data_IF_521261049396
#
_entry.id   IF_521261049396
#
_cell.length_a   1.000
_cell.length_b   1.000
_cell.length_c   1.000
_cell.angle_alpha   90.00
_cell.angle_beta   90.00
_cell.angle_gamma   90.00
#
_symmetry.space_group_name_H-M   'P 1'
#
loop_
_entity.id
_entity.type
_entity.pdbx_description
1 polymer ?
#
# COMPACT_ATOMS: atom_id res chain seq x y z
N UNK A 1 -1.77 3.64 21.93
CA UNK A 1 -1.42 2.50 21.16
C UNK A 1 0.15 2.21 21.09
N UNK A 2 0.56 1.22 22.05
CA UNK A 2 1.65 0.53 22.12
C UNK A 2 2.08 0.61 20.72
N UNK A 3 3.55 0.11 20.82
CA UNK A 3 4.19 0.12 19.47
C UNK A 3 3.58 -1.54 18.66
N UNK A 4 3.62 -2.55 20.33
CA UNK A 4 3.18 -3.77 19.94
C UNK A 4 1.99 -3.81 19.17
N UNK A 5 0.77 -2.86 19.71
CA UNK A 5 -0.43 -3.10 19.03
C UNK A 5 -0.45 -2.64 17.30
N UNK A 6 0.41 -1.70 17.55
CA UNK A 6 0.50 -1.07 15.67
C UNK A 6 1.39 -1.81 14.91
N UNK A 7 1.89 -2.66 15.40
CA UNK A 7 2.86 -3.73 14.31
C UNK A 7 1.71 -4.64 13.55
N UNK A 8 0.81 -5.20 14.83
CA UNK A 8 -0.11 -5.96 15.11
C UNK A 8 -1.69 -5.77 14.01
N UNK A 9 -1.31 -4.34 14.15
CA UNK A 9 -2.65 -3.56 12.94
C UNK A 9 -2.64 -3.64 11.64
N UNK A 10 -0.89 -3.54 11.75
CA UNK A 10 0.12 -3.09 10.41
C UNK A 10 -0.10 -4.70 9.95
N UNK A 11 0.12 -5.73 10.29
CA UNK A 11 0.16 -6.77 9.55
C UNK A 11 -1.52 -7.29 9.77
N UNK A 12 -2.27 -7.34 10.66
CA UNK A 12 -3.96 -7.15 9.61
C UNK A 12 -4.03 -6.82 8.80
N UNK A 13 -3.67 -5.54 8.46
CA UNK A 13 -4.39 -4.93 7.54
C UNK A 13 -3.48 -5.36 5.84
N UNK A 14 -1.96 -5.78 6.36
CA UNK A 14 -1.34 -6.19 4.98
C UNK A 14 -1.81 -7.36 4.75
N UNK A 15 -2.27 -8.16 5.51
CA UNK A 15 -3.01 -9.43 4.90
C UNK A 15 -4.52 -9.56 4.64
N UNK A 16 -5.20 -8.35 4.87
CA UNK A 16 -6.56 -7.79 4.35
C UNK A 16 -6.22 -6.89 3.25
N UNK A 17 -5.11 -6.21 2.72
CA UNK A 17 -4.94 -5.92 1.61
C UNK A 17 -4.62 -6.43 0.32
N UNK A 18 -3.76 -8.20 1.15
CA UNK A 18 -2.99 -9.19 -0.46
C UNK A 18 -4.60 -9.95 -0.46
N UNK A 19 -5.34 -10.45 0.55
CA UNK A 19 -6.52 -10.99 -0.10
C UNK A 19 -7.69 -10.23 -0.80
N UNK A 20 -7.82 -8.91 -0.19
CA UNK A 20 -8.57 -8.04 -1.52
C UNK A 20 -7.90 -8.30 -2.45
N UNK A 21 -6.40 -7.89 -2.72
CA UNK A 21 -5.67 -8.13 -4.01
C UNK A 21 -6.23 -9.26 -4.93
N UNK A 22 -5.61 -10.01 -4.54
CA UNK A 22 -6.22 -11.82 -4.75
C UNK A 22 -7.63 -11.94 -5.23
N UNK A 23 -8.74 -11.31 -4.30
CA UNK A 23 -10.10 -11.76 -4.55
C UNK A 23 -10.16 -10.35 -5.79
N UNK A 24 -9.94 -9.11 -6.08
CA UNK A 24 -9.93 -8.51 -7.25
C UNK A 24 -9.42 -9.16 -8.57
N UNK A 25 -8.02 -9.91 -8.45
CA UNK A 25 -7.45 -10.10 -9.40
C UNK A 25 -8.21 -11.46 -10.21
N UNK A 26 -9.14 -12.14 -9.14
CA UNK A 26 -9.95 -13.45 -9.78
C UNK A 26 -11.23 -12.67 -10.01
N UNK A 27 -11.65 -11.66 -9.87
CA UNK A 27 -12.68 -10.98 -10.39
C UNK A 27 -14.35 -10.99 -9.41
N UNK A 28 -13.72 -11.34 -8.24
CA UNK A 28 -14.27 -11.85 -6.94
C UNK A 28 -14.86 -11.01 -5.66
N UNK A 29 -14.05 -9.87 -6.55
CA UNK A 29 -14.43 -8.88 -5.97
C UNK A 29 -14.08 -7.20 -6.82
N UNK A 30 -15.39 -6.53 -7.09
CA UNK A 30 -15.75 -5.39 -7.85
C UNK A 30 -14.91 -4.25 -7.45
N UNK A 31 -15.07 -3.97 -5.82
CA UNK A 31 -14.74 -2.63 -5.47
C UNK A 31 -13.17 -2.43 -4.88
N UNK A 32 -12.44 -1.85 -6.21
CA UNK A 32 -11.40 -1.40 -6.12
C UNK A 32 -11.05 -0.08 -5.26
N UNK A 33 -12.29 0.62 -4.38
CA UNK A 33 -12.12 1.31 -3.25
C UNK A 33 -11.50 0.68 -2.20
N UNK A 34 -12.13 -0.72 -1.72
CA UNK A 34 -11.46 -1.07 -0.69
C UNK A 34 -10.04 -1.75 -0.57
N UNK A 35 -9.82 -1.98 -1.68
CA UNK A 35 -8.24 -1.83 -1.44
C UNK A 35 -7.41 -0.64 -1.29
N UNK A 36 -7.85 0.33 -2.09
CA UNK A 36 -7.16 1.75 -1.43
C UNK A 36 -7.57 2.15 -0.31
N UNK A 37 -8.67 1.96 0.12
CA UNK A 37 -8.59 1.81 1.66
C UNK A 37 -7.52 1.26 3.04
N UNK A 38 -7.76 0.00 2.50
CA UNK A 38 -6.28 -0.78 3.34
C UNK A 38 -5.21 -0.17 3.19
N UNK A 39 -4.71 0.08 1.84
CA UNK A 39 -3.26 0.32 1.57
C UNK A 39 -3.50 1.99 2.45
N UNK A 40 -4.27 3.21 2.22
CA UNK A 40 -3.81 4.16 2.95
C UNK A 40 -3.60 3.86 4.18
N UNK A 41 -4.76 3.18 4.85
CA UNK A 41 -4.83 2.92 6.17
C UNK A 41 -3.21 2.30 6.52
N UNK A 42 -2.50 1.20 5.91
CA UNK A 42 -1.67 0.46 6.14
C UNK A 42 -0.36 1.26 5.96
N UNK A 43 -0.29 2.25 5.01
CA UNK A 43 0.86 3.08 4.79
C UNK A 43 0.37 4.21 6.08
N UNK A 44 -0.68 4.29 6.52
CA UNK A 44 -0.91 5.28 7.96
C UNK A 44 -0.32 5.00 9.36
N UNK A 45 -0.31 3.37 9.37
CA UNK A 45 0.24 2.73 10.62
C UNK A 45 1.63 2.71 10.31
N UNK A 46 2.10 2.23 9.03
CA UNK A 46 3.85 2.25 9.02
C UNK A 46 4.62 3.51 9.41
N UNK A 47 3.51 4.89 8.85
CA UNK A 47 3.88 6.15 9.20
C UNK A 47 4.05 6.80 10.71
N UNK A 48 3.37 6.24 11.34
CA UNK A 48 3.50 6.41 12.90
C UNK A 48 4.75 5.32 13.29
N UNK A 49 4.58 3.96 12.85
CA UNK A 49 5.73 3.31 13.15
C UNK A 49 6.79 3.88 13.03
N UNK A 50 7.18 4.37 12.00
CA UNK A 50 8.51 4.99 11.75
C UNK A 50 8.85 6.24 12.78
N UNK A 51 8.07 7.02 12.71
CA UNK A 51 7.66 8.11 13.61
C UNK A 51 8.60 7.93 14.93
N UNK A 52 7.80 6.71 15.38
CA UNK A 52 8.21 5.97 17.12
C UNK A 52 9.35 5.27 16.86
N UNK A 53 10.10 4.88 15.45
CA UNK A 53 11.35 4.43 15.34
C UNK A 53 12.21 4.94 14.59
N UNK A 54 12.87 6.20 14.98
CA UNK A 54 13.44 6.94 14.01
C UNK A 54 15.14 6.24 13.36
N UNK A 55 15.01 5.13 14.08
CA UNK A 55 16.47 4.12 14.05
C UNK A 55 16.66 3.52 12.80
N UNK A 56 15.40 3.45 11.83
CA UNK A 56 15.78 2.94 10.39
C UNK A 56 15.46 3.51 9.25
N UNK A 57 16.16 4.69 9.08
CA UNK A 57 15.93 5.48 8.45
C UNK A 57 17.10 5.38 7.01
N UNK A 58 17.70 4.74 7.14
CA UNK A 58 19.06 3.95 6.25
C UNK A 58 18.60 3.24 5.31
N UNK A 59 17.43 2.28 5.18
CA UNK A 59 17.48 1.25 4.25
C UNK A 59 16.12 1.09 3.33
N UNK A 60 15.16 1.69 3.34
CA UNK A 60 14.25 1.71 2.18
C UNK A 60 14.07 3.31 1.77
N UNK A 61 14.90 4.07 1.18
CA UNK A 61 14.87 4.84 0.57
C UNK A 61 14.40 4.84 -1.40
N UNK A 62 13.93 3.63 -1.77
CA UNK A 62 13.80 3.50 -2.97
C UNK A 62 12.32 2.97 -3.39
N UNK A 63 11.11 3.73 -2.96
CA UNK A 63 10.34 3.43 -4.01
C UNK A 63 9.98 5.12 -5.05
N UNK A 64 10.90 4.87 -5.62
CA UNK A 64 10.79 5.50 -6.83
C UNK A 64 9.48 5.27 -7.24
N UNK A 65 8.59 6.76 -6.80
CA UNK A 65 7.55 6.53 -8.04
C UNK A 65 7.75 7.03 -9.37
N UNK A 66 7.75 5.72 -10.16
CA UNK A 66 7.31 5.39 -11.22
C UNK A 66 5.91 5.76 -11.61
N UNK A 67 5.50 7.01 -11.57
CA UNK A 67 4.38 7.40 -12.32
C UNK A 67 4.76 7.92 -13.59
N UNK A 68 3.94 7.49 -14.67
CA UNK A 68 3.84 7.69 -15.91
C UNK A 68 4.43 8.45 -16.57
N UNK A 69 5.23 8.03 -18.05
CA UNK A 69 4.21 8.30 -19.03
C UNK A 69 4.31 6.85 -20.45
N UNK A 70 3.13 6.68 -20.06
CA UNK A 70 2.68 5.64 -21.30
C UNK A 70 2.17 6.37 -22.56
N UNK A 71 3.39 6.94 -23.21
CA UNK A 71 2.82 7.45 -24.62
C UNK A 71 1.91 6.99 -25.28
N UNK A 72 0.61 6.97 -25.33
CA UNK A 72 -0.28 6.30 -26.11
C UNK A 72 0.32 7.42 -27.44
N UNK A 73 0.93 6.47 -28.33
CA UNK A 73 0.98 6.98 -30.14
C UNK A 73 -0.60 6.93 -30.49
N UNK A 74 -1.58 7.85 -30.40
CA UNK A 74 -2.47 7.60 -31.24
C UNK A 74 -2.38 8.65 -32.33
N UNK A 75 -2.39 8.24 -33.67
CA UNK A 75 -2.55 9.12 -34.56
C UNK A 75 -1.78 8.14 -35.99
N UNK A 76 -2.55 7.20 -36.20
CA UNK A 76 -3.73 7.52 -37.70
C UNK A 76 -3.59 7.67 -38.98
N UNK A 77 -3.44 7.54 -39.73
CA UNK A 77 -3.91 7.62 -41.32
C UNK A 77 -2.45 7.71 -41.87
#
# INVERSE_FOLDING_TARGET
>A
METQELLREAEALWRSLQKTRIEIALSKEKNTSKCRRFQREHARICAILREKNPQNEGKNGKLQMRNKSRMISSSSL
#
